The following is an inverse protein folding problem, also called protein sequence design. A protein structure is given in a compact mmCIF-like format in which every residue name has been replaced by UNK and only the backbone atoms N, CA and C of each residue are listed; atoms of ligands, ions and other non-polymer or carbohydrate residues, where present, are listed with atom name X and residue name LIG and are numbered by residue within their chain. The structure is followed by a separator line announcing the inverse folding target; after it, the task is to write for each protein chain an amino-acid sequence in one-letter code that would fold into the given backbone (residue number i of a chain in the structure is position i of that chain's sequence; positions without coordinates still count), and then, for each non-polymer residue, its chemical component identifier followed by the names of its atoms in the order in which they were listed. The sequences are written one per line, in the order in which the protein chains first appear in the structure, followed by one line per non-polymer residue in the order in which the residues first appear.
data_IF_788450259372
#
_entry.id   IF_788450259372
#
_cell.length_a   1.000
_cell.length_b   1.000
_cell.length_c   1.000
_cell.angle_alpha   90.00
_cell.angle_beta   90.00
_cell.angle_gamma   90.00
#
_symmetry.space_group_name_H-M   'P 1'
#
loop_
_entity.id
_entity.type
_entity.pdbx_description
1 polymer ?
#
# COMPACT_ATOMS: atom_id res chain seq x y z
N UNK A 1 48.00 -32.24 -43.55
CA UNK A 1 46.81 -31.91 -44.31
C UNK A 1 45.75 -31.70 -44.01
N UNK A 2 44.98 -31.34 -44.54
CA UNK A 2 43.56 -30.75 -44.21
C UNK A 2 43.73 -28.98 -43.89
N UNK A 3 42.96 -28.18 -45.06
CA UNK A 3 43.21 -27.22 -44.81
C UNK A 3 41.58 -26.46 -45.54
N UNK A 4 40.85 -25.98 -44.62
CA UNK A 4 39.59 -25.19 -44.94
C UNK A 4 39.54 -23.69 -44.37
N UNK A 5 40.27 -22.98 -45.34
CA UNK A 5 39.32 -22.06 -46.14
C UNK A 5 37.72 -21.20 -45.74
N UNK A 6 38.40 -19.82 -45.14
CA UNK A 6 37.20 -18.50 -45.03
C UNK A 6 37.15 -18.36 -46.57
N UNK A 7 35.53 -17.64 -46.10
CA UNK A 7 34.81 -16.64 -46.94
C UNK A 7 33.77 -16.54 -46.90
N UNK A 8 32.99 -15.33 -47.06
CA UNK A 8 31.39 -15.32 -46.73
C UNK A 8 30.58 -15.35 -47.89
N UNK A 9 29.26 -14.93 -47.30
CA UNK A 9 27.82 -14.61 -47.88
C UNK A 9 27.51 -13.28 -47.15
N UNK A 10 26.89 -12.01 -47.79
CA UNK A 10 26.61 -11.01 -47.00
C UNK A 10 24.86 -10.43 -47.67
N UNK A 11 24.69 -9.65 -47.50
CA UNK A 11 23.27 -9.47 -47.79
C UNK A 11 22.26 -10.33 -48.41
N UNK A 12 20.93 -9.88 -47.79
CA UNK A 12 19.92 -8.30 -48.14
C UNK A 12 18.84 -8.27 -47.21
N UNK A 13 18.68 -7.05 -46.81
CA UNK A 13 17.07 -6.13 -46.64
C UNK A 13 16.20 -6.93 -45.35
N UNK A 14 15.64 -6.78 -44.64
CA UNK A 14 15.13 -5.60 -44.23
C UNK A 14 13.78 -5.40 -44.68
N UNK A 15 12.77 -5.39 -43.79
CA UNK A 15 11.33 -4.42 -43.88
C UNK A 15 10.84 -4.71 -42.84
N UNK A 16 9.76 -3.43 -42.11
CA UNK A 16 8.63 -3.71 -41.58
C UNK A 16 8.71 -3.86 -39.85
N UNK A 17 8.65 -3.01 -39.25
CA UNK A 17 8.34 -2.41 -38.14
C UNK A 17 6.88 -2.85 -38.42
N UNK A 18 5.42 -3.08 -37.39
CA UNK A 18 4.59 -2.72 -36.93
C UNK A 18 3.87 -3.66 -36.10
N UNK A 19 3.72 -3.52 -34.29
CA UNK A 19 3.02 -4.31 -33.72
C UNK A 19 2.83 -3.23 -32.65
N UNK A 20 1.67 -2.65 -33.57
CA UNK A 20 0.20 -1.72 -32.15
C UNK A 20 0.19 -2.99 -31.12
N UNK A 21 0.21 -2.30 -29.40
CA UNK A 21 0.00 -2.52 -28.33
C UNK A 21 -1.62 -2.37 -27.89
N UNK A 22 -2.27 -3.81 -28.00
CA UNK A 22 -3.54 -3.48 -27.71
C UNK A 22 -3.61 -3.73 -26.39
N UNK A 23 -4.23 -2.34 -25.87
CA UNK A 23 -4.79 -2.05 -24.46
C UNK A 23 -5.61 -2.11 -24.70
N UNK A 24 -6.78 -3.60 -23.89
CA UNK A 24 -7.70 -3.96 -23.69
C UNK A 24 -8.41 -2.72 -22.59
N UNK A 25 -9.43 -2.19 -23.31
CA UNK A 25 -10.41 -1.22 -22.81
C UNK A 25 -11.08 -1.89 -21.49
N UNK A 26 -10.94 -0.83 -20.02
CA UNK A 26 -12.16 -1.34 -19.16
C UNK A 26 -12.71 0.03 -19.21
N UNK A 27 -14.05 -0.19 -19.74
CA UNK A 27 -15.25 1.01 -19.51
C UNK A 27 -15.92 0.86 -18.29
N UNK A 28 -16.10 1.77 -17.96
CA UNK A 28 -17.39 1.66 -16.50
C UNK A 28 -17.67 3.12 -17.19
N UNK A 29 -19.21 3.14 -16.97
CA UNK A 29 -19.82 4.39 -17.79
C UNK A 29 -20.06 5.48 -16.05
N UNK A 30 -20.21 6.62 -16.13
CA UNK A 30 -19.98 7.72 -15.48
C UNK A 30 -21.75 8.58 -16.34
N UNK A 31 -22.71 8.42 -16.24
CA UNK A 31 -24.12 9.22 -16.54
C UNK A 31 -23.86 10.19 -15.43
N UNK A 32 -23.74 11.34 -16.39
CA UNK A 32 -24.09 12.88 -15.83
C UNK A 32 -25.82 13.23 -15.47
N UNK A 33 -26.29 14.01 -14.43
CA UNK A 33 -27.31 14.09 -14.47
C UNK A 33 -27.03 15.63 -13.82
N UNK A 34 -28.12 16.58 -14.91
CA UNK A 34 -27.87 18.03 -14.56
C UNK A 34 -29.08 18.99 -14.71
N UNK A 35 -29.70 19.24 -13.75
CA UNK A 35 -30.76 20.53 -13.60
C UNK A 35 -31.00 21.46 -12.47
N UNK A 36 -30.90 22.73 -13.23
CA UNK A 36 -31.27 23.89 -13.15
C UNK A 36 -32.93 24.03 -12.92
N UNK A 37 -32.84 24.80 -12.07
CA UNK A 37 -34.73 25.64 -12.02
C UNK A 37 -34.60 26.63 -11.00
N UNK A 38 -35.29 28.23 -11.44
CA UNK A 38 -35.93 29.00 -10.57
C UNK A 38 -37.23 29.82 -11.15
N UNK A 39 -37.53 30.38 -10.64
CA UNK A 39 -37.94 30.92 -9.37
C UNK A 39 -39.28 31.73 -8.97
N UNK A 40 -39.48 31.66 -7.36
CA UNK A 40 -40.37 32.86 -6.99
C UNK A 40 -41.43 32.70 -6.27
N UNK A 41 -42.26 33.17 -5.44
CA UNK A 41 -43.24 34.08 -5.49
C UNK A 41 -44.82 33.60 -5.47
N UNK A 42 -45.77 32.96 -5.00
CA UNK A 42 -47.19 33.80 -4.85
C UNK A 42 -47.63 33.81 -2.80
N UNK A 43 -48.98 34.61 -3.08
CA UNK A 43 -49.12 35.60 -1.58
C UNK A 43 -50.36 34.70 -0.72
N UNK A 44 -50.27 35.13 0.23
CA UNK A 44 -51.67 34.83 0.98
C UNK A 44 -51.26 35.48 2.66
N UNK A 45 -52.61 35.80 3.24
CA UNK A 45 -52.47 36.42 4.65
C UNK A 45 -53.88 34.90 4.91
N UNK A 46 -54.28 34.63 5.98
CA UNK A 46 -55.27 34.12 6.40
C UNK A 46 -54.56 33.42 8.01
N UNK A 47 -56.01 33.50 9.26
CA UNK A 47 -56.02 32.38 10.08
C UNK A 47 -54.99 32.77 11.20
N UNK A 48 -54.89 34.13 12.22
CA UNK A 48 -55.01 34.08 13.42
C UNK A 48 -56.01 33.44 14.29
N UNK A 49 -56.40 31.71 14.41
CA UNK A 49 -56.88 31.15 15.41
C UNK A 49 -56.46 29.50 15.53
N UNK A 50 -55.09 29.06 14.95
CA UNK A 50 -55.05 27.86 15.19
C UNK A 50 -53.96 27.76 16.18
N UNK A 51 -53.08 28.51 16.85
CA UNK A 51 -51.92 28.77 17.75
C UNK A 51 -51.46 27.40 18.68
N UNK A 52 -53.28 27.61 19.92
CA UNK A 52 -52.74 26.07 20.72
C UNK A 52 -52.84 24.82 19.95
N UNK A 53 -53.94 24.66 19.07
CA UNK A 53 -53.53 23.03 18.31
C UNK A 53 -52.09 22.96 17.58
N UNK A 54 -51.40 23.94 16.70
CA UNK A 54 -50.38 23.84 16.33
C UNK A 54 -49.16 23.90 17.22
N UNK A 55 -49.34 24.33 18.27
CA UNK A 55 -48.47 24.49 19.38
C UNK A 55 -48.23 22.87 19.89
N UNK A 56 -49.35 22.33 20.04
CA UNK A 56 -49.70 21.11 21.07
C UNK A 56 -48.82 19.49 19.89
N UNK A 57 -49.19 20.07 18.55
CA UNK A 57 -48.75 19.44 17.14
C UNK A 57 -46.98 19.41 17.80
N UNK A 58 -46.68 20.31 17.46
CA UNK A 58 -45.10 20.66 17.38
C UNK A 58 -44.61 20.20 18.41
N UNK A 59 -45.23 20.36 19.50
CA UNK A 59 -44.40 19.85 21.03
C UNK A 59 -44.52 18.18 20.88
N UNK A 60 -45.41 17.65 20.06
CA UNK A 60 -45.17 15.61 19.79
C UNK A 60 -44.48 15.46 19.21
N UNK A 61 -44.60 16.47 18.13
CA UNK A 61 -43.25 16.15 16.98
C UNK A 61 -41.93 16.20 17.88
N UNK A 62 -41.49 17.84 18.56
CA UNK A 62 -40.56 17.64 19.26
C UNK A 62 -39.99 16.76 19.92
N UNK A 63 -41.22 15.78 20.67
CA UNK A 63 -41.00 15.72 21.52
C UNK A 63 -40.85 13.42 21.02
N UNK A 64 -41.42 13.61 19.83
CA UNK A 64 -41.03 12.11 19.22
C UNK A 64 -39.50 12.14 18.47
N UNK A 65 -39.44 13.58 17.77
CA UNK A 65 -37.82 13.88 17.28
C UNK A 65 -37.05 13.75 18.74
N UNK A 66 -36.83 14.18 20.00
CA UNK A 66 -36.24 13.54 21.08
C UNK A 66 -36.17 12.16 21.72
N UNK A 67 -37.17 11.89 21.30
CA UNK A 67 -37.29 10.28 21.81
C UNK A 67 -36.77 9.32 20.72
N UNK A 68 -37.08 9.70 19.70
CA UNK A 68 -36.30 9.43 18.53
C UNK A 68 -34.65 9.47 18.39
N UNK A 69 -33.80 10.15 18.69
CA UNK A 69 -32.32 10.62 19.16
C UNK A 69 -31.86 9.80 20.09
N UNK A 70 -33.02 9.76 21.58
CA UNK A 70 -32.64 9.09 22.98
C UNK A 70 -32.35 7.87 22.51
N UNK A 71 -33.54 6.97 21.61
CA UNK A 71 -33.59 5.63 21.56
C UNK A 71 -32.32 5.51 20.14
N UNK A 72 -32.45 5.91 19.12
CA UNK A 72 -30.90 6.06 18.62
C UNK A 72 -29.80 5.83 19.20
N UNK A 73 -29.60 6.75 20.03
CA UNK A 73 -28.38 6.55 21.06
C UNK A 73 -27.99 5.68 21.60
N UNK A 74 -29.32 4.68 22.11
CA UNK A 74 -29.05 3.53 22.85
C UNK A 74 -28.52 2.39 21.91
N UNK A 75 -29.44 2.23 20.53
CA UNK A 75 -28.55 2.06 19.49
C UNK A 75 -27.83 1.42 18.61
N UNK A 76 -27.02 2.80 18.74
CA UNK A 76 -25.89 3.27 18.80
C UNK A 76 -25.23 2.91 19.28
N UNK A 77 -24.84 3.17 20.56
CA UNK A 77 -24.01 2.58 21.63
C UNK A 77 -23.96 1.07 21.28
N UNK A 78 -25.05 0.57 21.26
CA UNK A 78 -25.32 -1.20 21.30
C UNK A 78 -24.46 -1.64 19.94
N UNK A 79 -24.51 -1.16 18.78
CA UNK A 79 -23.65 -1.31 17.11
C UNK A 79 -22.09 -0.95 17.25
N UNK A 80 -22.13 -0.21 17.91
CA UNK A 80 -20.32 0.45 18.66
C UNK A 80 -20.07 -0.63 19.35
N UNK A 81 -20.67 -1.22 20.15
CA UNK A 81 -20.06 -2.54 21.31
C UNK A 81 -19.79 -3.65 20.26
N UNK A 82 -21.23 -3.55 19.52
CA UNK A 82 -21.19 -5.13 19.08
C UNK A 82 -19.95 -5.52 17.82
N UNK A 83 -19.51 -4.30 17.28
CA UNK A 83 -18.15 -4.14 16.05
C UNK A 83 -16.89 -4.08 16.92
N UNK A 84 -16.83 -3.54 18.47
CA UNK A 84 -15.76 -3.67 18.92
C UNK A 84 -15.41 -5.20 19.88
N UNK A 85 -16.87 -5.88 19.84
CA UNK A 85 -16.51 -6.93 20.69
C UNK A 85 -16.22 -8.12 19.28
N UNK A 86 -16.54 -7.34 18.01
CA UNK A 86 -16.39 -8.37 16.85
C UNK A 86 -14.55 -8.78 16.75
N UNK A 87 -13.92 -6.71 16.87
CA UNK A 87 -13.12 -7.05 16.51
C UNK A 87 -11.97 -7.53 17.17
N UNK A 88 -12.30 -7.20 18.68
CA UNK A 88 -11.85 -8.41 19.77
C UNK A 88 -11.49 -9.83 20.02
N UNK A 89 -12.46 -10.13 19.22
CA UNK A 89 -12.34 -11.89 19.46
C UNK A 89 -11.58 -12.25 17.84
N UNK A 90 -11.97 -11.55 16.75
CA UNK A 90 -11.03 -11.42 15.35
C UNK A 90 -9.56 -11.03 16.14
N UNK A 91 -9.46 -10.66 16.60
CA UNK A 91 -7.92 -10.15 17.26
C UNK A 91 -7.24 -11.28 18.16
N UNK A 92 -8.18 -11.58 19.28
CA UNK A 92 -7.56 -12.45 20.12
C UNK A 92 -7.96 -14.22 19.76
N UNK A 93 -8.83 -14.44 18.42
CA UNK A 93 -8.23 -15.42 17.86
C UNK A 93 -6.77 -15.61 16.86
N UNK A 94 -6.63 -14.13 16.06
CA UNK A 94 -5.47 -14.24 15.16
C UNK A 94 -4.08 -14.54 16.04
N UNK A 95 -4.12 -13.83 17.07
CA UNK A 95 -2.96 -13.67 18.49
C UNK A 95 -3.04 -15.07 18.90
N UNK A 96 -3.91 -15.53 18.96
CA UNK A 96 -3.86 -17.38 19.82
C UNK A 96 -3.38 -18.30 18.16
N UNK A 97 -3.44 -17.72 16.95
CA UNK A 97 -3.38 -18.72 16.16
C UNK A 97 -1.56 -18.34 15.76
N UNK A 98 -1.30 -17.36 15.36
CA UNK A 98 0.12 -16.96 14.83
C UNK A 98 1.02 -17.01 16.35
N UNK A 99 0.46 -17.13 17.56
CA UNK A 99 1.48 -17.25 18.99
C UNK A 99 2.97 -17.56 18.82
N UNK A 100 2.99 -18.70 18.35
CA UNK A 100 4.03 -20.12 17.85
C UNK A 100 4.37 -19.63 16.76
N UNK A 101 4.08 -18.65 15.67
CA UNK A 101 4.58 -18.64 14.61
C UNK A 101 5.61 -17.97 14.53
N UNK A 102 6.54 -17.89 12.90
CA UNK A 102 7.48 -16.72 12.95
C UNK A 102 6.98 -15.65 12.69
N UNK A 103 7.96 -14.92 13.21
CA UNK A 103 7.38 -13.13 12.84
C UNK A 103 7.28 -12.84 11.18
N UNK A 104 6.09 -12.91 10.72
CA UNK A 104 5.94 -12.73 9.01
C UNK A 104 6.50 -11.35 8.55
N UNK A 105 7.08 -11.78 7.44
CA UNK A 105 7.62 -10.55 6.97
C UNK A 105 6.88 -10.02 5.73
N UNK A 106 6.85 -8.55 6.26
CA UNK A 106 5.44 -7.24 5.69
C UNK A 106 6.69 -6.86 4.87
N UNK A 107 6.34 -6.79 3.37
CA UNK A 107 6.63 -5.74 2.43
C UNK A 107 5.73 -4.59 2.03
N UNK A 108 6.08 -3.74 2.20
CA UNK A 108 5.32 -2.14 1.58
C UNK A 108 5.85 -1.68 0.52
N UNK A 109 5.65 -0.46 -0.23
CA UNK A 109 6.39 0.41 -1.12
C UNK A 109 5.46 1.70 -1.67
N UNK A 110 6.00 2.46 -2.07
CA UNK A 110 5.51 3.33 -3.19
C UNK A 110 5.65 2.79 -4.46
N UNK A 111 4.98 1.86 -4.86
CA UNK A 111 5.53 1.29 -6.47
C UNK A 111 4.49 -0.05 -6.40
N UNK A 112 4.34 -0.47 -7.45
CA UNK A 112 3.56 -1.73 -7.84
C UNK A 112 4.63 -2.74 -8.12
N UNK A 113 5.47 -2.56 -9.17
CA UNK A 113 6.27 -3.53 -9.97
C UNK A 113 7.97 -4.01 -8.80
N UNK A 114 8.87 -2.90 -8.10
CA UNK A 114 9.33 -3.21 -7.49
C UNK A 114 9.61 -3.98 -6.56
N UNK A 115 8.01 -4.02 -5.70
CA UNK A 115 7.86 -4.66 -4.73
C UNK A 115 7.56 -6.36 -5.12
N UNK A 116 7.12 -6.36 -6.37
CA UNK A 116 7.00 -7.54 -6.91
C UNK A 116 8.16 -8.81 -7.03
N UNK A 117 9.47 -7.54 -6.84
CA UNK A 117 11.12 -8.17 -7.88
C UNK A 117 11.33 -8.60 -6.11
N UNK A 118 11.38 -7.78 -5.31
CA UNK A 118 11.55 -8.35 -4.28
C UNK A 118 10.84 -9.67 -3.24
N UNK A 119 9.84 -9.44 -3.28
CA UNK A 119 8.75 -10.60 -2.68
C UNK A 119 8.94 -11.89 -3.53
N UNK A 120 9.55 -11.47 -4.59
CA UNK A 120 9.81 -13.01 -5.59
C UNK A 120 11.21 -13.35 -4.90
N UNK A 121 12.46 -12.66 -4.32
CA UNK A 121 13.56 -12.61 -3.94
C UNK A 121 13.83 -13.65 -2.98
N UNK A 122 12.84 -13.07 -1.78
CA UNK A 122 12.50 -13.67 -0.66
C UNK A 122 11.98 -15.06 -1.04
N UNK A 123 11.37 -15.20 -2.04
CA UNK A 123 10.76 -16.50 -2.20
C UNK A 123 11.31 -17.72 -2.36
N UNK A 124 12.66 -17.07 -3.27
CA UNK A 124 13.70 -17.95 -3.70
C UNK A 124 14.31 -18.31 -2.23
N UNK A 125 14.49 -17.26 -1.31
CA UNK A 125 15.23 -17.47 0.01
C UNK A 125 14.41 -18.53 1.21
N UNK A 126 13.14 -18.72 0.49
CA UNK A 126 12.41 -19.55 1.31
C UNK A 126 11.48 -19.31 2.43
N UNK A 127 10.83 -17.64 1.86
CA UNK A 127 9.72 -17.51 2.59
C UNK A 127 8.85 -17.45 2.20
N UNK A 128 7.77 -17.95 2.35
CA UNK A 128 6.32 -17.98 2.06
C UNK A 128 5.69 -16.68 1.57
N UNK A 129 5.60 -16.47 0.43
CA UNK A 129 4.68 -15.09 -0.10
C UNK A 129 3.50 -14.90 -0.87
N UNK A 130 2.96 -16.06 -0.67
CA UNK A 130 1.83 -16.11 -0.60
C UNK A 130 1.94 -17.31 -1.96
N UNK A 131 0.95 -17.98 -2.43
CA UNK A 131 0.90 -18.74 -3.94
C UNK A 131 0.92 -17.20 -5.25
N UNK A 132 1.81 -17.71 -5.70
CA UNK A 132 1.68 -17.07 -6.96
C UNK A 132 1.65 -18.26 -7.55
N UNK A 133 1.11 -17.42 -9.00
CA UNK A 133 1.05 -18.61 -10.38
C UNK A 133 2.10 -19.43 -10.46
N UNK A 134 2.78 -19.77 -11.94
CA UNK A 134 3.49 -20.27 -12.55
C UNK A 134 4.25 -19.24 -13.42
N UNK A 135 3.89 -17.81 -13.15
CA UNK A 135 4.34 -17.15 -13.71
C UNK A 135 4.69 -16.15 -13.12
N UNK A 136 6.41 -15.34 -12.83
CA UNK A 136 6.01 -13.94 -11.75
C UNK A 136 5.10 -12.37 -12.51
N UNK A 137 4.24 -13.12 -13.40
CA UNK A 137 3.99 -12.03 -14.22
C UNK A 137 2.21 -11.75 -12.98
N UNK A 138 1.52 -12.95 -13.19
CA UNK A 138 0.33 -12.84 -12.24
C UNK A 138 0.37 -12.01 -10.44
N UNK A 139 -0.70 -11.57 -10.06
CA UNK A 139 -0.41 -11.25 -8.97
C UNK A 139 -0.84 -12.28 -8.13
N UNK A 140 -0.12 -12.52 -7.09
CA UNK A 140 -0.27 -13.31 -5.87
C UNK A 140 -1.15 -13.60 -5.13
N UNK A 141 -1.48 -14.23 -4.19
CA UNK A 141 -3.19 -14.87 -3.78
C UNK A 141 -2.98 -13.90 -2.56
N UNK A 142 -1.41 -13.86 -2.08
CA UNK A 142 -2.13 -12.47 -0.56
C UNK A 142 -2.33 -11.09 -1.11
N UNK A 143 -1.92 -10.70 -2.41
CA UNK A 143 -1.90 -9.67 -2.95
C UNK A 143 -3.43 -9.12 -3.86
N UNK A 144 -4.21 -10.58 -4.02
CA UNK A 144 -5.53 -10.69 -4.02
C UNK A 144 -6.36 -10.42 -2.93
N UNK A 145 -6.10 -11.47 -2.34
CA UNK A 145 -6.99 -10.74 -0.54
C UNK A 145 -6.80 -9.59 -0.30
N UNK A 146 -5.54 -8.81 -0.61
CA UNK A 146 -5.87 -7.64 -0.40
C UNK A 146 -6.68 -6.57 -0.73
N UNK A 147 -7.26 -7.31 -2.17
CA UNK A 147 -7.92 -6.44 -2.74
C UNK A 147 -9.52 -7.02 -2.56
N UNK A 148 -9.68 -8.19 -2.47
CA UNK A 148 -10.56 -8.78 -2.88
C UNK A 148 -11.84 -8.74 -1.43
N UNK A 149 -10.78 -7.94 -0.57
CA UNK A 149 -12.09 -7.76 1.13
C UNK A 149 -12.26 -8.61 1.80
N UNK A 150 -12.86 -8.75 2.89
CA UNK A 150 -13.14 -9.58 4.13
C UNK A 150 -14.72 -8.85 4.65
N UNK A 151 -15.71 -9.74 4.60
CA UNK A 151 -16.07 -9.27 6.02
C UNK A 151 -16.02 -8.93 7.44
N UNK A 152 -16.87 -7.36 7.57
CA UNK A 152 -16.73 -7.35 8.92
C UNK A 152 -18.34 -6.82 9.44
N UNK A 153 -17.91 -7.20 11.22
CA UNK A 153 -19.20 -6.87 11.35
C UNK A 153 -19.03 -5.44 11.84
N UNK A 154 -20.26 -4.55 11.38
CA UNK A 154 -20.17 -3.05 11.79
C UNK A 154 -21.72 -2.64 11.60
N UNK A 155 -21.94 -1.40 12.12
CA UNK A 155 -22.64 -0.32 11.36
C UNK A 155 -22.66 -0.07 10.40
N UNK A 156 -24.25 0.24 9.98
CA UNK A 156 -24.76 0.83 8.74
C UNK A 156 -24.47 2.24 9.29
N UNK A 157 -24.92 3.37 7.92
CA UNK A 157 -24.32 5.41 8.32
C UNK A 157 -25.16 5.61 9.40
N UNK A 158 -25.99 5.06 9.86
CA UNK A 158 -26.75 5.82 10.89
C UNK A 158 -26.37 5.33 12.25
N UNK A 159 -26.01 3.83 12.37
CA UNK A 159 -25.47 3.53 13.92
C UNK A 159 -26.61 2.70 14.20
N UNK A 160 -27.28 1.98 13.11
CA UNK A 160 -28.50 1.88 14.15
C UNK A 160 -29.06 -0.06 13.86
N UNK A 161 -28.20 -0.61 13.01
CA UNK A 161 -28.04 -2.10 12.38
C UNK A 161 -26.65 -2.69 12.32
N UNK A 162 -26.44 -3.82 13.03
CA UNK A 162 -25.27 -4.65 12.54
C UNK A 162 -25.53 -5.02 10.91
N UNK A 163 -24.77 -4.56 9.93
CA UNK A 163 -24.34 -5.08 8.65
C UNK A 163 -23.07 -5.64 8.62
N UNK A 164 -23.26 -7.11 8.52
CA UNK A 164 -22.27 -7.89 7.85
C UNK A 164 -21.71 -7.38 6.34
N UNK A 165 -20.48 -7.12 5.96
CA UNK A 165 -20.44 -6.65 4.60
C UNK A 165 -18.58 -6.80 4.22
N UNK A 166 -18.56 -6.97 3.14
CA UNK A 166 -17.69 -7.35 2.52
C UNK A 166 -16.62 -5.73 2.50
N UNK A 167 -15.79 -6.02 3.64
CA UNK A 167 -15.22 -4.24 3.57
C UNK A 167 -13.60 -4.56 2.50
N UNK A 168 -13.68 -3.43 1.38
CA UNK A 168 -11.97 -3.38 1.07
C UNK A 168 -11.33 -2.43 1.79
N UNK A 169 -10.08 -3.20 1.09
CA UNK A 169 -8.75 -2.64 2.22
C UNK A 169 -9.06 -0.89 1.79
N UNK A 170 -9.28 -0.30 0.83
CA UNK A 170 -9.07 0.90 0.39
C UNK A 170 -10.19 1.56 1.43
N UNK A 171 -10.68 1.19 1.62
CA UNK A 171 -12.12 1.87 2.92
C UNK A 171 -11.56 2.61 3.52
N UNK A 172 -11.20 1.40 4.81
CA UNK A 172 -10.52 1.70 5.83
C UNK A 172 -9.60 2.60 5.78
N UNK A 173 -8.72 2.54 5.10
CA UNK A 173 -7.52 2.93 4.52
C UNK A 173 -7.58 4.91 4.44
N UNK A 174 -8.72 5.23 3.75
CA UNK A 174 -8.85 6.37 3.13
C UNK A 174 -9.63 6.97 4.52
N UNK A 175 -10.68 6.05 4.58
CA UNK A 175 -11.01 7.00 6.12
C UNK A 175 -9.74 7.56 6.88
N UNK A 176 -8.95 6.82 7.23
CA UNK A 176 -8.01 6.93 8.47
C UNK A 176 -7.31 8.09 8.29
N UNK A 177 -6.71 7.77 6.69
CA UNK A 177 -5.56 8.60 6.20
C UNK A 177 -6.25 10.43 5.86
N UNK A 178 -7.24 10.44 5.51
CA UNK A 178 -7.88 11.71 5.19
C UNK A 178 -8.12 12.60 6.41
N UNK A 179 -8.42 12.27 7.58
CA UNK A 179 -8.69 13.33 8.49
C UNK A 179 -7.38 13.01 9.06
N UNK A 180 -6.02 12.23 9.17
CA UNK A 180 -5.16 12.39 10.16
C UNK A 180 -3.79 13.21 9.32
N UNK A 181 -3.87 12.88 7.99
CA UNK A 181 -3.19 13.55 7.30
C UNK A 181 -1.93 13.10 7.14
N UNK A 182 -1.57 12.14 7.28
CA UNK A 182 -0.90 11.39 7.70
C UNK A 182 -0.52 9.68 8.32
N UNK A 183 0.47 8.92 7.82
CA UNK A 183 0.70 7.59 8.11
C UNK A 183 0.29 7.20 9.72
N UNK A 184 1.16 8.12 10.86
CA UNK A 184 1.00 7.69 11.60
C UNK A 184 -0.44 7.94 12.82
N UNK A 185 -1.27 7.76 12.01
CA UNK A 185 -3.00 7.71 12.79
C UNK A 185 -2.84 6.15 13.81
N UNK A 186 -3.42 6.86 14.70
CA UNK A 186 -4.26 5.57 15.53
C UNK A 186 -5.84 6.00 16.07
N UNK A 187 -6.05 5.26 16.50
CA UNK A 187 -7.86 5.29 17.40
C UNK A 187 -8.27 6.24 17.32
N UNK A 188 -6.86 7.73 17.86
CA UNK A 188 -7.71 9.07 18.48
C UNK A 188 -7.75 10.03 17.34
N UNK A 189 -7.04 9.74 16.13
CA UNK A 189 -7.36 10.67 14.42
C UNK A 189 -8.14 10.33 13.81
N UNK A 190 -8.83 9.30 13.78
CA UNK A 190 -9.85 8.30 12.79
C UNK A 190 -11.26 9.42 13.44
N UNK A 191 -11.87 9.81 12.74
CA UNK A 191 -13.16 10.02 13.19
C UNK A 191 -14.38 9.79 13.76
N UNK A 192 -14.24 8.54 13.24
CA UNK A 192 -15.04 7.76 14.12
C UNK A 192 -14.46 5.57 14.48
N UNK A 193 -14.93 5.33 15.31
CA UNK A 193 -14.31 4.26 15.87
C UNK A 193 -14.96 3.11 14.97
N UNK A 194 -15.80 2.96 14.32
CA UNK A 194 -16.44 1.91 13.65
C UNK A 194 -15.28 1.73 12.39
N UNK A 195 -14.19 2.81 11.95
CA UNK A 195 -13.71 2.77 10.74
C UNK A 195 -12.29 1.77 11.32
N UNK A 196 -12.04 1.90 12.56
CA UNK A 196 -10.52 1.14 13.48
C UNK A 196 -10.99 -0.14 13.77
N UNK A 197 -12.39 -0.62 14.39
CA UNK A 197 -12.99 -1.59 14.44
C UNK A 197 -13.10 -2.99 13.10
N UNK A 198 -13.57 -2.20 12.08
CA UNK A 198 -13.82 -2.32 10.62
C UNK A 198 -12.35 -2.77 10.15
N UNK A 199 -10.84 -1.82 10.70
CA UNK A 199 -9.68 -1.88 9.97
C UNK A 199 -9.02 -3.19 10.53
N UNK A 200 -9.10 -3.17 11.94
CA UNK A 200 -8.88 -4.43 12.76
C UNK A 200 -9.11 -5.89 12.60
N UNK A 201 -10.73 -6.21 12.34
CA UNK A 201 -11.38 -7.05 11.73
C UNK A 201 -10.96 -7.25 10.44
N UNK A 202 -10.65 -6.72 9.38
CA UNK A 202 -9.71 -6.88 7.96
C UNK A 202 -9.10 -7.28 8.50
N UNK A 203 -7.43 -6.70 9.02
CA UNK A 203 -6.40 -6.70 9.25
C UNK A 203 -6.52 -8.17 9.67
N UNK A 204 -7.24 -8.63 11.06
CA UNK A 204 -6.89 -9.77 11.30
C UNK A 204 -7.13 -10.85 10.40
N UNK A 205 -8.56 -10.76 9.65
CA UNK A 205 -9.16 -11.99 8.38
C UNK A 205 -7.93 -11.87 7.84
N UNK A 206 -7.21 -10.83 7.34
CA UNK A 206 -5.99 -10.81 6.33
C UNK A 206 -4.69 -11.92 6.89
N UNK A 207 -4.45 -11.33 8.07
CA UNK A 207 -3.14 -12.61 8.39
C UNK A 207 -3.52 -13.84 8.95
N UNK A 208 -4.95 -14.01 9.50
CA UNK A 208 -5.64 -15.40 10.17
C UNK A 208 -5.62 -16.22 8.83
N UNK A 209 -6.10 -15.29 7.53
CA UNK A 209 -6.46 -16.17 6.31
C UNK A 209 -4.63 -16.69 5.28
N UNK A 210 -3.71 -15.29 5.87
CA UNK A 210 -2.33 -15.81 5.36
C UNK A 210 -1.74 -16.80 5.73
N UNK A 211 -2.00 -17.24 7.39
CA UNK A 211 -1.35 -18.01 7.85
C UNK A 211 -1.84 -19.71 7.75
N UNK A 212 -3.62 -19.51 7.86
CA UNK A 212 -3.93 -20.96 7.49
C UNK A 212 -2.86 -21.03 5.77
N UNK A 213 -3.01 -20.15 4.86
CA UNK A 213 -2.54 -20.89 3.58
C UNK A 213 -0.89 -21.47 3.86
N UNK A 214 -0.14 -20.57 4.80
CA UNK A 214 0.86 -21.53 5.29
C UNK A 214 0.91 -22.90 5.53
N UNK A 215 0.48 -22.93 6.20
CA UNK A 215 -0.34 -24.64 6.85
C UNK A 215 -0.83 -25.24 5.84
N UNK A 216 -1.72 -24.97 4.33
CA UNK A 216 -1.56 -25.63 3.76
C UNK A 216 -1.04 -25.78 2.55
N UNK A 217 -0.05 -24.89 2.57
CA UNK A 217 1.05 -25.06 1.21
C UNK A 217 1.53 -26.28 1.36
N UNK A 218 1.29 -27.19 0.68
CA UNK A 218 2.17 -28.12 0.05
C UNK A 218 3.36 -27.59 -1.09
N UNK A 219 4.39 -27.18 -0.51
CA UNK A 219 5.49 -27.48 -1.73
C UNK A 219 5.93 -28.41 -2.86
N UNK A 220 6.27 -28.33 -4.00
CA UNK A 220 6.73 -29.43 -5.15
C UNK A 220 7.68 -29.66 -4.30
N UNK A 221 8.10 -31.30 -4.03
CA UNK A 221 9.46 -31.99 -3.42
C UNK A 221 10.71 -31.22 -3.46
N UNK A 222 11.03 -30.48 -4.65
CA UNK A 222 12.02 -29.96 -4.82
C UNK A 222 12.16 -28.80 -4.17
N UNK A 223 11.14 -28.01 -3.70
CA UNK A 223 11.01 -27.16 -2.53
C UNK A 223 10.93 -27.30 -1.16
N UNK A 224 10.69 -28.39 -0.82
CA UNK A 224 10.06 -29.09 0.44
C UNK A 224 11.13 -28.23 1.39
N UNK A 225 12.50 -28.61 1.80
CA UNK A 225 13.63 -28.28 2.32
C UNK A 225 13.21 -26.24 2.61
N UNK A 226 13.23 -25.79 1.29
CA UNK A 226 13.07 -24.22 1.71
C UNK A 226 12.13 -23.71 2.25
N UNK A 227 11.23 -24.51 2.66
CA UNK A 227 9.92 -23.62 3.28
C UNK A 227 9.98 -24.52 4.63
N UNK A 228 11.45 -25.33 5.24
CA UNK A 228 11.40 -26.33 6.64
C UNK A 228 11.14 -25.32 7.67
N UNK A 229 11.59 -24.48 7.41
CA UNK A 229 11.90 -22.72 8.58
C UNK A 229 10.45 -22.42 8.98
N UNK A 230 9.37 -22.33 8.22
CA UNK A 230 8.31 -21.69 8.61
C UNK A 230 7.97 -20.60 8.45
N UNK A 231 8.98 -19.67 7.77
CA UNK A 231 9.31 -18.27 7.06
C UNK A 231 7.65 -18.47 6.50
N UNK A 232 6.87 -16.94 6.75
CA UNK A 232 5.96 -16.62 5.64
C UNK A 232 5.70 -15.00 5.64
N UNK A 233 5.35 -14.15 5.26
CA UNK A 233 5.15 -13.14 4.75
C UNK A 233 4.41 -12.35 3.86
N UNK A 234 4.04 -11.31 3.65
CA UNK A 234 2.82 -10.45 3.08
C UNK A 234 3.76 -9.76 1.88
N UNK A 235 3.02 -9.91 0.95
CA UNK A 235 3.49 -8.34 0.20
C UNK A 235 2.27 -7.42 -0.66
N UNK A 236 2.23 -6.62 -0.27
CA UNK A 236 1.24 -5.56 -1.25
C UNK A 236 1.94 -3.83 -1.35
N UNK A 237 1.90 -3.46 -2.31
CA UNK A 237 2.51 -2.02 -2.26
C UNK A 237 1.80 -0.68 -1.16
N UNK A 238 0.48 -1.24 -1.20
CA UNK A 238 -0.32 -0.63 0.01
C UNK A 238 -0.52 -0.97 1.49
N UNK A 239 0.43 -2.16 1.57
CA UNK A 239 0.40 -2.10 2.93
C UNK A 239 1.07 -1.56 3.77
N UNK A 240 1.63 -0.39 3.46
CA UNK A 240 2.49 0.98 3.77
C UNK A 240 0.80 1.89 4.40
N UNK A 241 0.21 1.74 4.01
CA UNK A 241 -1.00 2.73 4.10
C UNK A 241 -2.14 1.58 5.38
N UNK A 242 -1.79 0.83 5.23
CA UNK A 242 -1.86 -0.40 7.11
C UNK A 242 -1.39 -0.50 8.04
N UNK A 243 -0.28 0.03 8.23
CA UNK A 243 1.08 -0.22 8.83
C UNK A 243 0.83 -0.13 10.18
N UNK A 244 -0.40 1.41 10.90
CA UNK A 244 -1.19 1.11 12.07
C UNK A 244 -1.91 -0.14 12.38
N UNK A 245 -2.79 -0.61 11.23
CA UNK A 245 -3.31 -1.17 11.91
C UNK A 245 -2.67 -2.93 12.11
N UNK A 246 -1.92 -3.18 10.68
CA UNK A 246 -0.46 -4.27 11.03
C UNK A 246 -0.18 -3.97 12.83
N UNK A 247 0.58 -3.24 12.77
CA UNK A 247 0.85 -3.20 14.13
C UNK A 247 0.24 -3.35 15.31
N UNK A 248 -1.27 -3.14 15.42
CA UNK A 248 -1.84 -3.61 16.48
C UNK A 248 -2.43 -4.43 16.27
N UNK A 249 -2.63 -5.31 15.09
CA UNK A 249 -3.03 -6.87 14.75
C UNK A 249 -2.38 -7.46 15.35
N UNK A 250 -0.95 -7.17 15.04
CA UNK A 250 0.50 -8.47 15.29
C UNK A 250 1.20 -8.20 16.94
N UNK A 251 0.86 -7.00 17.07
CA UNK A 251 1.28 -6.60 18.47
C UNK A 251 2.70 -6.28 18.42
N UNK A 252 3.34 -5.62 17.10
CA UNK A 252 4.47 -5.27 17.11
C UNK A 252 4.79 -6.78 16.35
N UNK A 253 4.52 -8.11 16.41
CA UNK A 253 5.17 -9.06 16.38
C UNK A 253 5.47 -9.61 14.82
N UNK A 254 6.16 -8.47 14.23
CA UNK A 254 6.63 -8.65 12.52
C UNK A 254 7.93 -7.75 12.39
N UNK A 255 8.08 -8.35 10.75
CA UNK A 255 9.44 -7.29 10.20
C UNK A 255 8.99 -6.70 9.52
N UNK A 256 9.14 -5.49 8.97
CA UNK A 256 8.38 -4.72 8.05
C UNK A 256 9.40 -4.25 7.21
N UNK A 257 9.34 -4.81 5.49
CA UNK A 257 10.61 -4.26 4.15
C UNK A 257 10.20 -3.57 4.26
N UNK A 258 10.33 -1.96 3.87
CA UNK A 258 9.59 -0.47 3.15
C UNK A 258 10.97 -0.47 1.88
N UNK A 259 10.00 -0.94 0.69
CA UNK A 259 10.38 -0.80 -0.47
C UNK A 259 10.72 0.65 -1.14
N UNK A 260 11.60 1.11 -1.52
CA UNK A 260 11.49 2.28 -2.34
C UNK A 260 12.64 2.25 -3.63
N UNK A 261 12.17 3.21 -3.96
CA UNK A 261 12.11 3.64 -5.67
C UNK A 261 12.74 5.02 -5.55
N UNK A 262 13.78 5.95 -6.14
CA UNK A 262 13.90 7.29 -6.24
C UNK A 262 12.89 7.96 -6.63
N UNK A 263 12.78 8.88 -6.44
CA UNK A 263 10.93 9.29 -6.36
C UNK A 263 11.02 10.33 -7.62
N UNK A 264 12.14 10.94 -8.18
CA UNK A 264 11.77 11.23 -9.91
C UNK A 264 11.70 10.27 -10.89
N UNK A 265 11.74 9.35 -10.66
CA UNK A 265 12.08 8.17 -11.36
C UNK A 265 10.67 7.56 -11.41
N UNK A 266 9.62 7.62 -10.19
CA UNK A 266 8.20 7.57 -9.45
C UNK A 266 7.61 8.35 -10.53
N UNK A 267 7.96 9.46 -10.41
CA UNK A 267 6.86 10.82 -10.56
C UNK A 267 7.18 10.79 -11.94
N UNK A 268 8.03 11.05 -12.65
CA UNK A 268 7.93 11.41 -14.31
C UNK A 268 7.89 9.87 -15.01
N UNK A 269 7.14 8.91 -14.05
CA UNK A 269 7.17 7.51 -14.96
C UNK A 269 5.90 7.79 -15.39
N UNK A 270 5.49 6.66 -16.47
CA UNK A 270 4.11 6.55 -17.26
C UNK A 270 3.12 5.75 -16.78
N UNK A 271 3.44 5.36 -15.41
CA UNK A 271 2.83 4.41 -14.61
C UNK A 271 1.92 5.32 -13.37
N UNK A 272 1.02 6.32 -13.79
CA UNK A 272 0.57 7.29 -13.04
C UNK A 272 -0.58 6.81 -11.69
N UNK A 273 -0.98 4.85 -11.79
CA UNK A 273 -2.14 4.79 -11.07
C UNK A 273 -2.07 5.18 -9.62
N UNK A 274 -0.35 5.10 -9.24
CA UNK A 274 -0.38 5.13 -7.79
C UNK A 274 -1.18 6.76 -7.60
N UNK A 275 -0.52 7.45 -8.24
CA UNK A 275 -0.82 9.09 -7.92
C UNK A 275 -2.21 9.24 -7.81
N UNK A 276 -2.79 8.80 -9.18
CA UNK A 276 -3.80 9.28 -8.92
C UNK A 276 -5.20 8.39 -8.07
N UNK A 277 -4.59 7.22 -7.69
CA UNK A 277 -5.37 6.30 -6.63
C UNK A 277 -5.00 6.75 -5.26
N UNK A 278 -3.94 7.44 -5.02
CA UNK A 278 -3.63 8.12 -3.48
C UNK A 278 -3.69 9.06 -3.44
N UNK A 279 -3.50 9.90 -3.75
CA UNK A 279 -3.16 11.59 -3.74
C UNK A 279 -4.67 12.27 -2.53
N UNK A 280 -5.85 11.67 -3.53
CA UNK A 280 -6.67 12.66 -3.07
C UNK A 280 -7.42 11.86 -1.21
N UNK A 281 -6.82 10.68 -1.10
CA UNK A 281 -7.06 9.61 -0.02
C UNK A 281 -6.30 10.11 1.14
N UNK A 282 -5.03 10.96 0.66
CA UNK A 282 -3.97 10.87 1.60
C UNK A 282 -4.27 12.92 1.76
N UNK A 283 -4.30 13.49 0.92
CA UNK A 283 -4.23 14.94 0.91
C UNK A 283 -5.83 15.27 0.82
N UNK A 284 -6.84 14.70 0.89
CA UNK A 284 -7.87 15.40 1.00
C UNK A 284 -8.25 15.40 -0.17
N UNK A 285 -9.91 15.33 -1.09
CA UNK A 285 -10.31 15.18 -2.34
C UNK A 285 -10.19 16.34 -3.00
N UNK A 286 -10.07 17.70 -2.45
CA UNK A 286 -10.02 19.07 -3.00
C UNK A 286 -8.52 19.80 -2.90
N UNK A 287 -7.75 19.50 -2.70
CA UNK A 287 -6.65 19.32 -2.61
C UNK A 287 -5.62 19.92 -3.90
N UNK A 288 -5.40 21.03 -3.96
CA UNK A 288 -3.90 21.38 -5.27
C UNK A 288 -2.75 20.65 -5.55
N UNK A 289 -2.46 19.89 -4.42
CA UNK A 289 -1.31 18.93 -4.30
C UNK A 289 -1.48 17.69 -5.18
N UNK A 290 -3.11 17.26 -5.59
CA UNK A 290 -3.64 15.91 -5.96
C UNK A 290 -3.87 16.49 -7.95
N UNK A 291 -3.46 18.17 -8.64
CA UNK A 291 -3.26 17.98 -9.86
C UNK A 291 -2.17 17.45 -10.34
N UNK A 292 -2.35 17.31 -11.60
CA UNK A 292 -1.44 16.18 -12.33
C UNK A 292 -0.04 16.94 -12.36
N UNK A 293 1.05 17.87 -11.92
CA UNK A 293 2.28 18.15 -12.02
C UNK A 293 3.04 17.12 -11.52
N UNK A 294 4.09 17.25 -11.84
CA UNK A 294 5.48 16.44 -11.15
C UNK A 294 6.11 16.46 -10.22
N UNK A 295 5.69 18.00 -9.76
CA UNK A 295 6.13 19.05 -8.27
C UNK A 295 5.40 17.61 -7.16
N UNK A 296 3.64 18.03 -7.58
CA UNK A 296 2.78 17.31 -6.69
C UNK A 296 3.18 15.90 -6.55
N UNK A 297 3.34 15.22 -7.90
CA UNK A 297 3.87 14.01 -7.51
C UNK A 297 5.15 13.29 -6.70
N UNK A 298 6.19 14.36 -6.91
CA UNK A 298 7.75 13.84 -5.96
C UNK A 298 7.01 14.24 -4.86
N UNK A 299 6.25 15.41 -4.33
CA UNK A 299 6.11 15.65 -3.19
C UNK A 299 5.11 14.36 -2.30
N UNK A 300 4.04 13.72 -3.09
CA UNK A 300 3.58 12.90 -2.18
C UNK A 300 4.28 11.31 -1.93
N UNK A 301 4.79 11.62 -3.47
CA UNK A 301 5.90 10.12 -2.79
C UNK A 301 7.12 10.41 -1.43
N UNK A 302 7.26 12.21 -1.68
CA UNK A 302 8.63 12.35 -0.11
C UNK A 302 7.61 12.80 1.03
N UNK A 303 6.41 12.66 1.52
CA UNK A 303 5.31 12.82 2.38
C UNK A 303 5.52 11.37 2.50
N UNK A 304 4.76 10.73 1.91
CA UNK A 304 4.83 9.19 2.06
C UNK A 304 5.76 8.08 3.09
N UNK A 305 7.33 8.61 2.32
CA UNK A 305 8.36 7.92 2.56
C UNK A 305 8.33 8.21 4.29
N UNK A 306 8.80 9.47 4.29
CA UNK A 306 8.95 10.12 5.67
C UNK A 306 7.71 9.78 6.74
N UNK A 307 6.57 10.18 6.51
CA UNK A 307 5.71 9.12 7.37
C UNK A 307 5.89 8.06 7.96
N UNK A 308 6.25 6.81 6.62
CA UNK A 308 6.81 5.62 7.13
C UNK A 308 7.79 5.78 7.91
N UNK A 309 8.94 6.34 7.56
CA UNK A 309 9.94 6.51 8.15
C UNK A 309 9.47 6.96 9.78
N UNK A 310 8.77 8.19 9.79
CA UNK A 310 8.35 8.70 10.73
C UNK A 310 7.57 7.07 12.20
N UNK A 311 6.74 6.70 11.29
CA UNK A 311 5.70 5.54 12.54
C UNK A 311 6.91 4.24 12.29
N UNK A 312 7.86 4.30 11.66
CA UNK A 312 8.76 2.99 12.18
C UNK A 312 9.31 3.20 12.89
N UNK A 313 10.31 4.46 12.98
CA UNK A 313 10.83 5.34 14.18
C UNK A 313 10.19 4.96 15.71
N UNK A 314 8.91 5.69 15.53
CA UNK A 314 7.83 5.69 16.50
C UNK A 314 7.27 4.20 17.09
N UNK A 315 7.51 3.28 16.65
CA UNK A 315 6.74 2.07 16.78
C UNK A 315 6.92 0.90 17.06
N UNK A 316 8.50 0.84 16.14
CA UNK A 316 9.26 -0.50 15.85
C UNK A 316 10.39 -0.57 16.71
N UNK A 317 10.94 -1.99 16.72
CA UNK A 317 12.61 -2.20 17.25
C UNK A 317 13.25 -2.17 16.08
N UNK A 318 14.69 -1.60 16.20
CA UNK A 318 15.47 -1.64 15.18
C UNK A 318 15.65 -2.70 13.86
N UNK A 319 15.62 -3.99 15.13
CA UNK A 319 15.22 -5.22 13.90
C UNK A 319 14.23 -5.46 13.32
N UNK A 320 13.18 -4.97 13.37
CA UNK A 320 11.62 -5.01 12.53
C UNK A 320 11.77 -4.42 11.47
N UNK A 321 12.70 -3.00 11.23
CA UNK A 321 12.49 -2.29 10.04
C UNK A 321 13.41 -2.54 9.54
N UNK A 322 13.23 -2.48 7.71
CA UNK A 322 14.31 -2.69 6.73
C UNK A 322 13.99 -1.44 5.83
N UNK A 323 14.59 -0.51 5.61
CA UNK A 323 14.09 0.03 4.26
C UNK A 323 15.39 -0.43 2.89
N UNK A 324 14.90 -0.90 1.72
CA UNK A 324 15.34 -1.55 0.61
C UNK A 324 15.18 -0.25 -0.42
N UNK A 325 16.37 -0.36 -1.48
CA UNK A 325 16.39 0.55 -2.67
C UNK A 325 16.15 -0.39 -3.84
N UNK A 326 15.44 -0.22 -4.65
CA UNK A 326 15.20 -1.31 -5.35
C UNK A 326 16.03 -1.10 -6.32
N UNK A 327 17.04 -0.28 -6.58
CA UNK A 327 18.00 0.02 -6.79
C UNK A 327 19.81 -0.42 -6.99
N UNK A 328 19.85 -0.66 -6.03
CA UNK A 328 20.74 -1.73 -5.29
C UNK A 328 20.83 -2.78 -5.39
N UNK A 329 19.94 -3.66 -5.55
CA UNK A 329 19.32 -4.82 -6.20
C UNK A 329 19.28 -4.90 -8.38
N UNK A 330 19.22 -3.95 -8.57
CA UNK A 330 19.28 -3.60 -9.60
C UNK A 330 21.02 -3.34 -10.56
N UNK A 331 21.75 -2.77 -9.64
CA UNK A 331 23.01 -2.33 -9.46
C UNK A 331 23.34 -4.16 -9.16
N UNK A 332 23.34 -4.62 -8.32
CA UNK A 332 23.85 -6.11 -7.72
C UNK A 332 24.87 -6.29 -6.57
N UNK A 333 24.16 -5.23 -5.61
CA UNK A 333 25.14 -5.11 -4.43
C UNK A 333 25.07 -6.58 -3.64
N UNK A 334 25.56 -6.82 -3.62
CA UNK A 334 25.49 -8.93 -2.56
C UNK A 334 25.52 -8.28 -1.22
N UNK A 335 26.18 -7.29 -0.60
CA UNK A 335 25.61 -6.67 0.52
C UNK A 335 24.13 -6.34 0.68
N UNK A 336 23.50 -6.12 0.34
CA UNK A 336 21.58 -5.77 -0.10
C UNK A 336 21.16 -6.94 0.07
N UNK A 337 21.43 -8.06 -0.59
CA UNK A 337 21.15 -8.85 -0.65
C UNK A 337 20.87 -9.64 0.60
N UNK A 338 22.51 -9.83 1.28
CA UNK A 338 23.10 -10.26 2.23
C UNK A 338 21.95 -10.17 3.35
N UNK A 339 22.10 -8.69 3.27
CA UNK A 339 21.16 -8.02 4.68
C UNK A 339 19.56 -8.11 4.47
N UNK A 340 18.84 -8.34 3.43
CA UNK A 340 17.97 -8.59 3.49
C UNK A 340 17.66 -10.28 3.99
N UNK A 341 18.48 -10.80 3.34
CA UNK A 341 18.83 -12.39 3.83
C UNK A 341 18.93 -12.60 5.56
N UNK A 342 19.33 -11.55 5.73
CA UNK A 342 19.70 -12.17 7.23
C UNK A 342 18.61 -11.20 7.98
N UNK A 343 17.83 -10.19 7.33
CA UNK A 343 16.57 -9.63 8.46
C UNK A 343 15.96 -10.52 8.06
N UNK A 344 15.48 -10.98 6.80
CA UNK A 344 14.40 -12.59 7.05
C UNK A 344 14.63 -13.89 7.09
N UNK A 345 15.59 -13.33 8.15
CA UNK A 345 15.89 -14.97 9.19
C UNK A 345 16.43 -16.22 8.68
N UNK A 346 17.12 -15.98 6.77
CA UNK A 346 17.37 -17.31 5.82
C UNK A 346 18.95 -17.30 6.08
N UNK A 347 19.61 -18.34 5.97
CA UNK A 347 20.72 -18.72 6.38
C UNK A 347 21.85 -18.37 5.09
N UNK A 348 22.99 -17.70 5.35
CA UNK A 348 23.91 -17.06 4.49
C UNK A 348 24.07 -17.65 3.29
N UNK A 349 24.48 -19.18 3.53
CA UNK A 349 24.74 -20.06 2.23
C UNK A 349 23.51 -20.34 1.15
N UNK A 350 22.17 -20.08 1.86
CA UNK A 350 21.25 -20.16 0.93
C UNK A 350 20.97 -18.92 0.25
N UNK A 351 21.24 -17.24 0.75
CA UNK A 351 21.24 -16.42 0.10
C UNK A 351 22.41 -15.92 -0.82
N UNK A 352 24.00 -16.62 -0.71
CA UNK A 352 24.90 -16.78 -1.61
C UNK A 352 24.56 -17.90 -3.07
N UNK A 353 23.48 -19.02 -3.33
CA UNK A 353 23.20 -19.31 -4.07
C UNK A 353 21.83 -18.86 -4.65
N UNK A 354 20.90 -18.25 -4.01
CA UNK A 354 19.70 -17.21 -4.61
C UNK A 354 20.63 -15.68 -5.56
N UNK A 355 21.97 -15.49 -4.77
CA UNK A 355 22.38 -13.97 -5.03
C UNK A 355 22.41 -13.78 -6.48
N UNK A 356 23.69 -15.24 -6.52
CA UNK A 356 23.63 -15.40 -7.96
C UNK A 356 23.02 -15.18 -9.50
N UNK A 357 21.91 -15.99 -8.88
CA UNK A 357 20.42 -15.81 -10.11
C UNK A 357 19.64 -14.68 -9.95
N UNK A 358 19.72 -14.22 -8.80
CA UNK A 358 18.63 -12.81 -8.71
C UNK A 358 19.36 -11.51 -9.39
N UNK A 359 20.63 -11.37 -9.27
CA UNK A 359 21.41 -10.40 -9.47
C UNK A 359 20.79 -10.30 -11.20
N UNK A 360 20.92 -11.28 -12.12
CA UNK A 360 20.88 -11.45 -13.18
C UNK A 360 18.90 -11.14 -13.63
N UNK A 361 18.53 -11.12 -12.69
CA UNK A 361 16.92 -11.19 -12.89
C UNK A 361 16.57 -9.86 -12.38
N UNK A 362 17.55 -8.84 -11.90
CA UNK A 362 17.43 -7.36 -11.82
C UNK A 362 17.93 -6.45 -12.51
N UNK A 363 19.26 -7.30 -13.16
CA UNK A 363 20.27 -6.16 -14.10
C UNK A 363 20.08 -6.20 -15.58
N UNK A 364 18.95 -7.22 -15.85
CA UNK A 364 18.16 -7.13 -17.08
C UNK A 364 17.32 -6.35 -17.04
N UNK A 365 16.33 -4.93 -16.32
CA UNK A 365 15.94 -3.99 -15.99
C UNK A 365 16.41 -2.75 -15.71
N UNK A 366 17.89 -2.94 -16.03
CA UNK A 366 18.84 -1.71 -15.72
C UNK A 366 18.36 0.00 -16.13
N UNK A 367 18.00 -0.57 -17.26
CA UNK A 367 17.20 0.53 -18.26
C UNK A 367 15.75 1.41 -17.78
N UNK A 368 15.48 0.86 -16.96
CA UNK A 368 13.99 0.76 -16.29
C UNK A 368 14.30 1.97 -14.97
N UNK A 369 15.51 1.77 -14.49
CA UNK A 369 15.24 2.38 -13.14
C UNK A 369 16.78 3.60 -13.65
N UNK A 370 16.86 4.43 -12.83
CA UNK A 370 18.20 5.43 -12.06
C UNK A 370 17.96 6.44 -13.29
N UNK A 371 16.65 6.77 -13.86
CA UNK A 371 16.39 7.47 -15.07
C UNK A 371 16.72 7.69 -16.17
N UNK A 372 17.93 6.38 -16.59
CA UNK A 372 18.00 5.70 -17.78
C UNK A 372 17.32 5.74 -18.89
N UNK A 373 15.86 6.00 -19.07
CA UNK A 373 14.56 6.28 -19.49
C UNK A 373 14.67 7.51 -19.73
N UNK A 374 15.23 8.51 -19.09
CA UNK A 374 14.89 9.88 -19.43
C UNK A 374 16.07 10.63 -20.31
N UNK A 375 15.83 11.80 -21.08
CA UNK A 375 16.85 12.33 -21.88
C UNK A 375 18.10 13.20 -20.52
N UNK A 376 19.10 12.95 -20.92
CA UNK A 376 20.10 14.26 -19.93
C UNK A 376 19.16 15.67 -19.77
N UNK A 377 18.25 16.47 -20.56
CA UNK A 377 17.71 17.32 -20.12
C UNK A 377 16.63 17.23 -18.97
N UNK A 378 15.58 15.87 -19.55
CA UNK A 378 14.76 16.09 -18.69
C UNK A 378 15.20 15.54 -17.33
N UNK A 379 16.57 14.86 -17.09
CA UNK A 379 17.14 14.58 -15.46
C UNK A 379 17.30 15.85 -14.96
N UNK A 380 18.10 16.37 -15.53
CA UNK A 380 18.26 17.82 -14.91
C UNK A 380 17.21 18.70 -14.19
N UNK A 381 16.16 18.79 -15.29
CA UNK A 381 14.39 19.46 -14.91
C UNK A 381 14.39 18.93 -13.27
N UNK A 382 13.81 17.29 -13.95
CA UNK A 382 13.77 16.68 -12.21
C UNK A 382 13.75 16.61 -11.51
N UNK A 383 15.49 16.89 -11.50
CA UNK A 383 16.61 17.27 -10.59
C UNK A 383 16.43 19.02 -9.79
N UNK A 384 16.48 19.81 -10.64
CA UNK A 384 16.18 20.91 -10.23
C UNK A 384 15.25 21.09 -9.65
N UNK A 385 13.81 20.59 -9.96
CA UNK A 385 12.57 20.51 -9.24
C UNK A 385 12.48 19.62 -8.07
N UNK A 386 13.59 18.85 -7.70
CA UNK A 386 13.71 17.95 -6.64
C UNK A 386 14.77 18.90 -5.59
N UNK A 387 15.90 19.50 -6.14
CA UNK A 387 16.41 20.32 -5.47
C UNK A 387 15.77 21.66 -5.03
N UNK A 388 14.17 22.07 -5.47
CA UNK A 388 13.71 22.95 -5.52
C UNK A 388 12.75 23.00 -3.73
N UNK A 389 12.13 21.71 -3.87
CA UNK A 389 11.41 21.27 -2.81
C UNK A 389 11.93 20.97 -1.72
N UNK A 390 11.79 21.27 -0.24
CA UNK A 390 12.79 21.11 1.44
C UNK A 390 12.57 19.41 1.36
N UNK A 391 11.22 19.04 1.20
CA UNK A 391 10.75 18.05 1.74
C UNK A 391 11.00 16.96 0.67
N UNK A 392 11.11 16.95 -0.26
CA UNK A 392 11.45 15.65 -1.33
C UNK A 392 13.55 15.86 -0.69
N UNK A 393 13.82 16.75 -0.72
CA UNK A 393 15.61 16.87 -0.40
C UNK A 393 15.52 16.05 0.87
N UNK A 394 14.63 16.39 1.54
CA UNK A 394 14.61 15.62 2.86
C UNK A 394 14.42 14.33 3.14
N UNK A 395 13.52 13.89 1.83
CA UNK A 395 12.66 12.39 1.79
C UNK A 395 14.41 11.46 1.43
N UNK A 396 14.95 12.33 -0.07
CA UNK A 396 16.09 11.87 -0.90
C UNK A 396 17.53 11.41 0.56
N UNK A 397 17.46 12.65 1.37
CA UNK A 397 18.88 12.32 1.81
C UNK A 397 18.30 11.19 3.25
N UNK A 398 17.00 10.79 3.68
CA UNK A 398 16.62 9.87 4.64
C UNK A 398 16.48 8.55 4.13
N UNK A 399 16.62 8.42 2.26
CA UNK A 399 16.74 7.36 2.07
C UNK A 399 17.46 6.76 1.35
N UNK A 400 19.10 7.88 1.18
CA UNK A 400 19.95 7.59 0.96
C UNK A 400 20.25 7.72 -0.81
N UNK A 401 19.19 8.71 -1.18
CA UNK A 401 19.08 9.28 -2.62
C UNK A 401 20.19 10.56 -2.87
N UNK A 402 21.10 10.79 -4.15
CA UNK A 402 21.36 11.77 -4.32
C UNK A 402 20.58 13.19 -5.12
N UNK A 403 20.46 13.85 -4.94
CA UNK A 403 19.51 15.11 -5.58
C UNK A 403 20.77 15.27 -7.08
N UNK A 404 21.54 15.15 -6.86
CA UNK A 404 22.22 14.94 -8.38
C UNK A 404 23.80 14.09 -7.78
N UNK A 405 23.96 13.06 -8.35
CA UNK A 405 23.78 12.62 -9.48
C UNK A 405 22.52 11.67 -9.31
N UNK A 406 21.48 10.93 -10.24
CA UNK A 406 20.76 10.19 -10.13
C UNK A 406 21.03 8.69 -9.66
N UNK A 407 21.77 8.49 -8.71
CA UNK A 407 22.18 7.17 -8.00
C UNK A 407 21.81 7.08 -6.66
N UNK A 408 22.02 6.26 -6.26
CA UNK A 408 22.17 5.85 -4.50
C UNK A 408 23.32 6.92 -3.81
N UNK A 409 23.47 7.36 -3.33
CA UNK A 409 25.10 8.14 -2.82
C UNK A 409 25.57 7.22 -1.31
N UNK A 410 24.46 6.24 -0.78
CA UNK A 410 25.13 6.06 0.19
C UNK A 410 25.07 4.86 -0.23
N UNK A 411 25.65 3.39 0.39
CA UNK A 411 25.66 1.95 0.06
C UNK A 411 24.27 0.99 0.86
N UNK A 412 24.13 0.14 0.71
CA UNK A 412 22.67 -0.12 1.13
C UNK A 412 22.83 -1.07 2.53
N UNK A 413 24.48 -0.57 3.07
CA UNK A 413 24.45 -1.03 4.45
C UNK A 413 24.70 0.48 4.85
N UNK A 414 24.70 1.88 4.83
CA UNK A 414 24.66 3.01 5.08
C UNK A 414 23.20 3.62 5.24
N UNK A 415 22.25 2.91 4.53
CA UNK A 415 20.74 3.35 5.24
C UNK A 415 20.33 2.81 6.23
N UNK A 416 20.11 4.10 7.03
CA UNK A 416 20.08 3.93 8.63
C UNK A 416 18.29 3.40 8.76
N UNK A 417 18.31 2.60 9.56
CA UNK A 417 17.26 1.60 10.18
C UNK A 417 16.19 2.52 10.32
N UNK A 418 16.10 3.71 10.94
CA UNK A 418 14.95 4.53 11.08
C UNK A 418 15.02 5.61 10.58
N UNK A 419 15.90 6.10 9.01
CA UNK A 419 16.62 7.71 8.72
C UNK A 419 17.35 8.35 9.60
N UNK A 420 18.46 9.47 9.32
CA UNK A 420 19.00 10.46 9.88
C UNK A 420 18.10 11.00 11.07
N UNK A 421 18.42 11.55 12.31
CA UNK A 421 17.98 12.03 13.45
C UNK A 421 17.47 13.70 12.94
#
# INVERSE_FOLDING_TARGET
MIAHHIMPNANKAQSKLNAQSDSSQFQLDAESDHHQSQELFTTGLEDVQHEDVQTLQNANIVRKKATSTMQNSNADAQCYRDSAHAASRELAQLRAEVRNASEPLVFGGIGDSGTRAVAYLVTQLGVWMGKYGETVKKDSRDSRLFINGFNTVACDEDGVSTVEGVVKSYVFYSRSLAPCGSLAYNQSCIANELTWNRGTQWTSSLFRTLWRDTKTYTPKAANQEMYAFGLWGFKHPRASFILPYINHVLDGNFKYVHIVRDGRDIAAGDNQYFFNSICKKYHGPDSELCTDKYENKLELWARLNLDILRFAREHFDPKQFMVVRIEDFVLGDPNCFQRLADFSGTSRARADIVIGKSIRLFTVKKDRYFGNKYSATQRREFSQVAAGNPIVRRANHALGYGIDPWQPVASCSEIPTFGFS
#
